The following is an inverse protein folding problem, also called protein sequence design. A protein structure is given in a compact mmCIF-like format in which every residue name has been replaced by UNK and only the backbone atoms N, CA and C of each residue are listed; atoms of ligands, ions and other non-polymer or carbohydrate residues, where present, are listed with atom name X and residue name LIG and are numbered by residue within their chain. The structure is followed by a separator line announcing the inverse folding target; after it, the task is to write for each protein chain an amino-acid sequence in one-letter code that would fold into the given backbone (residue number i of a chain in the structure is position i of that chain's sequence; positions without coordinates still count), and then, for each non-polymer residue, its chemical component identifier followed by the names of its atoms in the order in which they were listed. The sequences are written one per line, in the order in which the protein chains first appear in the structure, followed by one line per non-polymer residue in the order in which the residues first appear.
data_IF_014688060789
#
_entry.id   IF_014688060789
#
_cell.length_a   1.000
_cell.length_b   1.000
_cell.length_c   1.000
_cell.angle_alpha   90.00
_cell.angle_beta   90.00
_cell.angle_gamma   90.00
#
_symmetry.space_group_name_H-M   'P 1'
#
loop_
_entity.id
_entity.type
_entity.pdbx_description
1 polymer ?
#
# COMPACT_ATOMS: atom_id res chain seq x y z
N UNK A 1 9.90 22.86 10.88
CA UNK A 1 10.77 22.19 9.44
C UNK A 1 10.70 22.53 8.24
N UNK A 2 11.50 22.81 7.24
CA UNK A 2 11.80 23.37 6.16
C UNK A 2 11.43 22.54 5.17
N UNK A 3 11.10 21.07 5.34
CA UNK A 3 10.94 20.16 4.13
C UNK A 3 9.32 19.88 4.13
N UNK A 4 8.40 20.17 5.48
CA UNK A 4 7.03 19.73 5.38
C UNK A 4 6.71 20.43 4.04
N UNK A 5 5.99 19.86 3.89
CA UNK A 5 4.57 20.45 2.32
C UNK A 5 5.31 21.10 1.09
N UNK A 6 6.86 20.97 1.32
CA UNK A 6 7.46 20.71 -0.09
C UNK A 6 7.46 19.99 -1.20
N UNK A 7 7.22 20.19 -2.44
CA UNK A 7 7.31 19.28 -3.70
C UNK A 7 8.12 18.25 -3.48
N UNK A 8 7.88 17.49 -4.47
CA UNK A 8 8.30 16.02 -4.45
C UNK A 8 9.03 15.38 -3.37
N UNK A 9 8.32 15.48 -2.38
CA UNK A 9 8.20 15.13 -0.98
C UNK A 9 7.33 13.51 -1.21
N UNK A 10 7.84 12.55 -0.16
CA UNK A 10 6.97 11.31 -0.05
C UNK A 10 5.56 11.61 0.74
N UNK A 11 4.57 11.04 0.54
CA UNK A 11 3.12 11.39 1.31
C UNK A 11 3.35 10.53 3.23
N UNK A 12 2.88 11.98 3.63
CA UNK A 12 3.19 11.14 4.82
C UNK A 12 1.25 10.31 4.87
N UNK A 13 2.16 8.91 5.72
CA UNK A 13 1.26 7.81 5.60
C UNK A 13 0.51 8.14 7.22
N UNK A 14 -0.65 7.91 8.05
CA UNK A 14 -1.47 7.96 9.18
C UNK A 14 -1.47 6.41 8.95
N UNK A 15 -1.83 5.50 8.62
CA UNK A 15 -1.33 4.06 9.02
C UNK A 15 -0.72 3.48 8.13
N UNK A 16 0.08 2.43 8.44
CA UNK A 16 1.06 1.37 7.33
C UNK A 16 -0.20 1.23 6.55
N UNK A 17 1.06 1.42 5.52
CA UNK A 17 0.34 0.59 3.98
C UNK A 17 0.44 -0.88 3.89
N UNK A 18 -0.61 -1.63 3.24
CA UNK A 18 -0.78 -2.82 3.17
C UNK A 18 -0.70 -3.33 2.03
N UNK A 19 0.38 -3.96 1.20
CA UNK A 19 0.75 -4.69 0.06
C UNK A 19 0.68 -5.80 0.28
N UNK A 20 0.41 -6.86 -0.63
CA UNK A 20 0.42 -8.41 -0.97
C UNK A 20 1.65 -8.91 0.01
N UNK A 21 2.96 -8.66 -0.84
CA UNK A 21 4.34 -8.77 0.15
C UNK A 21 4.45 -8.58 1.08
N UNK A 22 3.72 -7.44 1.66
CA UNK A 22 4.39 -6.29 2.87
C UNK A 22 4.94 -5.42 2.33
N UNK A 23 5.76 -4.88 1.15
CA UNK A 23 6.53 -4.27 0.99
C UNK A 23 6.56 -2.96 -0.54
N UNK A 24 5.52 -3.84 -1.97
CA UNK A 24 5.46 -3.34 -2.84
C UNK A 24 4.43 -3.67 -3.73
N UNK A 25 4.49 -5.17 -3.57
CA UNK A 25 3.18 -5.53 -4.28
C UNK A 25 1.74 -5.15 -4.17
N UNK A 26 0.87 -4.36 -5.32
CA UNK A 26 -0.22 -3.57 -4.80
C UNK A 26 -0.61 -4.84 -4.45
N UNK A 27 -2.64 -4.30 -4.21
CA UNK A 27 -3.81 -5.46 -4.10
C UNK A 27 -4.28 -6.07 -5.67
N UNK A 28 -4.18 -7.29 -5.55
CA UNK A 28 -4.63 -7.86 -6.85
C UNK A 28 -3.47 -8.17 -8.04
N UNK A 29 -2.18 -8.40 -6.91
CA UNK A 29 -1.12 -8.37 -7.97
C UNK A 29 -1.19 -10.25 -8.46
N UNK A 30 -1.61 -10.69 -7.26
CA UNK A 30 -1.26 -12.40 -7.39
C UNK A 30 -3.09 -12.56 -6.99
N UNK A 31 -3.00 -13.47 -8.41
CA UNK A 31 -4.59 -13.72 -8.44
C UNK A 31 -5.02 -14.56 -7.38
N UNK A 32 -4.53 -15.48 -6.69
CA UNK A 32 -4.84 -16.66 -5.58
C UNK A 32 -4.38 -15.74 -4.07
N UNK A 33 -3.92 -14.86 -4.04
CA UNK A 33 -3.82 -14.08 -2.73
C UNK A 33 -4.80 -13.91 -2.27
N UNK A 34 -4.76 -14.09 -1.31
CA UNK A 34 -6.23 -14.54 0.21
C UNK A 34 -5.90 -13.02 1.17
N UNK A 35 -6.87 -12.19 1.04
CA UNK A 35 -7.19 -10.95 1.74
C UNK A 35 -8.05 -11.27 3.04
N UNK A 36 -7.25 -11.27 4.64
CA UNK A 36 -8.08 -11.81 5.41
C UNK A 36 -8.90 -13.12 5.40
N UNK A 37 -8.78 -14.07 4.30
CA UNK A 37 -9.00 -15.36 4.34
C UNK A 37 -10.24 -15.09 2.79
N UNK A 38 -10.37 -14.08 2.19
CA UNK A 38 -11.25 -13.91 1.00
C UNK A 38 -10.25 -13.74 -0.08
N UNK A 39 -10.77 -13.89 -1.16
CA UNK A 39 -10.51 -13.52 -2.78
C UNK A 39 -10.92 -12.15 -2.97
N UNK A 40 -10.16 -10.90 -3.85
CA UNK A 40 -10.25 -9.56 -4.00
C UNK A 40 -11.69 -9.99 -4.92
N UNK A 41 -12.85 -9.05 -5.05
CA UNK A 41 -13.95 -8.67 -6.42
C UNK A 41 -12.95 -9.20 -7.73
N UNK A 42 -13.59 -9.29 -8.37
CA UNK A 42 -13.36 -9.00 -10.08
C UNK A 42 -13.58 -7.60 -10.05
#
# INVERSE_FOLDING_TARGET
HPRWGASNTALARWLPPVYEDGFSQPRGWNPGFLYNGFPLPP
#
